data_IF_618749821080
#
_entry.id   IF_618749821080
#
_cell.length_a   1.000
_cell.length_b   1.000
_cell.length_c   1.000
_cell.angle_alpha   90.00
_cell.angle_beta   90.00
_cell.angle_gamma   90.00
#
_symmetry.space_group_name_H-M   'P 1'
#
loop_
_entity.id
_entity.type
_entity.pdbx_description
1 polymer ?
#
# COMPACT_ATOMS: atom_id res chain seq x y z
N UNK A 1 30.15 -36.34 45.94
CA UNK A 1 29.94 -34.87 45.33
C UNK A 1 30.04 -35.78 43.34
N UNK A 2 29.09 -35.27 43.14
CA UNK A 2 28.57 -35.12 41.50
C UNK A 2 28.26 -33.75 41.35
N UNK A 3 28.93 -33.73 39.97
CA UNK A 3 28.68 -32.46 39.07
C UNK A 3 27.52 -32.24 38.73
N UNK A 4 26.85 -31.67 39.07
CA UNK A 4 25.82 -30.77 38.42
C UNK A 4 25.89 -30.64 36.97
N UNK A 5 25.84 -30.72 36.07
CA UNK A 5 26.34 -30.25 34.70
C UNK A 5 24.50 -29.55 34.66
N UNK A 6 24.50 -27.69 34.69
CA UNK A 6 23.73 -27.40 34.22
C UNK A 6 23.69 -27.06 32.64
N UNK A 7 22.09 -27.83 31.68
CA UNK A 7 22.23 -27.06 30.45
C UNK A 7 22.51 -25.33 30.38
N UNK A 8 23.52 -24.82 29.87
CA UNK A 8 23.75 -23.76 29.48
C UNK A 8 22.72 -23.83 28.16
N UNK A 9 21.31 -24.13 27.83
CA UNK A 9 20.44 -23.72 26.60
C UNK A 9 20.10 -21.96 27.24
N UNK A 10 21.70 -21.51 26.61
CA UNK A 10 22.00 -20.21 26.42
C UNK A 10 20.97 -20.19 25.24
N UNK A 11 19.37 -18.98 25.38
CA UNK A 11 18.52 -19.32 24.20
C UNK A 11 19.54 -18.30 23.42
N UNK A 12 19.64 -18.83 22.33
CA UNK A 12 20.47 -18.09 20.99
C UNK A 12 18.92 -17.37 20.84
N UNK A 13 19.16 -15.97 21.57
CA UNK A 13 17.88 -14.90 21.06
C UNK A 13 18.51 -14.65 19.69
N UNK A 14 17.10 -14.75 18.79
CA UNK A 14 17.35 -14.41 17.88
C UNK A 14 17.11 -13.35 17.69
N UNK A 15 18.06 -12.66 17.42
CA UNK A 15 18.98 -11.40 16.77
C UNK A 15 18.02 -11.55 15.00
N UNK A 16 17.01 -11.34 14.96
CA UNK A 16 16.25 -11.11 13.85
C UNK A 16 16.76 -10.12 13.17
N UNK A 17 17.31 -9.38 12.07
CA UNK A 17 17.81 -7.76 12.22
C UNK A 17 16.25 -7.03 12.02
N UNK A 18 15.86 -6.04 12.91
CA UNK A 18 15.76 -4.62 12.53
C UNK A 18 15.54 -3.98 11.31
N UNK A 19 16.35 -4.44 10.51
CA UNK A 19 16.80 -4.42 8.87
C UNK A 19 15.57 -4.98 8.08
N UNK A 20 14.98 -5.61 8.22
CA UNK A 20 14.03 -6.96 7.30
C UNK A 20 12.68 -5.62 7.01
N UNK A 21 12.66 -4.31 7.95
CA UNK A 21 11.36 -3.63 7.81
C UNK A 21 11.74 -2.14 6.72
N UNK A 22 12.67 -1.99 6.37
CA UNK A 22 12.92 -0.97 6.01
C UNK A 22 13.06 -1.19 4.18
N UNK A 23 13.28 -1.92 3.69
CA UNK A 23 13.45 -2.52 2.15
C UNK A 23 11.40 -2.58 1.81
N UNK A 24 10.81 -3.03 2.65
CA UNK A 24 9.25 -2.41 1.95
C UNK A 24 8.62 -1.92 1.78
N UNK A 25 9.24 -0.30 2.69
CA UNK A 25 8.86 0.97 2.47
C UNK A 25 9.48 1.59 1.47
N UNK A 26 10.39 1.27 1.14
CA UNK A 26 11.32 1.94 0.09
C UNK A 26 10.95 1.30 -1.41
N UNK A 27 10.25 -0.41 -1.35
CA UNK A 27 9.61 -0.93 -2.53
C UNK A 27 8.40 -0.32 -2.64
N UNK A 28 7.57 0.21 -1.75
CA UNK A 28 6.51 0.81 -1.83
C UNK A 28 6.45 2.27 -2.23
N UNK A 29 7.21 2.52 -2.21
CA UNK A 29 7.63 4.37 -2.45
C UNK A 29 8.37 4.26 -4.08
N UNK A 30 9.00 3.56 -3.95
CA UNK A 30 9.71 3.00 -5.29
C UNK A 30 8.02 2.50 -6.34
N UNK A 31 7.77 2.04 -6.21
CA UNK A 31 6.54 1.21 -7.17
C UNK A 31 5.35 2.54 -7.18
N UNK A 32 5.45 3.39 -6.52
CA UNK A 32 4.34 4.32 -6.23
C UNK A 32 5.05 5.22 -7.07
N UNK A 33 6.31 5.97 -7.17
CA UNK A 33 7.40 6.49 -8.34
C UNK A 33 7.32 6.26 -9.57
N UNK A 34 7.35 4.88 -9.98
CA UNK A 34 7.46 4.41 -10.87
C UNK A 34 5.85 4.60 -11.77
N UNK A 35 4.94 3.76 -10.49
CA UNK A 35 3.51 4.47 -11.43
C UNK A 35 3.40 5.53 -12.15
N UNK A 36 3.60 6.70 -10.84
CA UNK A 36 3.19 8.00 -11.17
C UNK A 36 4.13 8.70 -12.50
N UNK A 37 5.35 8.29 -12.72
CA UNK A 37 6.27 8.26 -14.16
C UNK A 37 5.65 7.64 -15.08
N UNK A 38 4.99 6.20 -14.65
CA UNK A 38 4.44 5.60 -16.04
C UNK A 38 3.05 6.60 -15.96
N UNK A 39 2.25 7.10 -15.68
CA UNK A 39 1.26 7.86 -15.33
C UNK A 39 1.40 8.72 -16.21
N UNK A 40 2.45 9.54 -15.82
CA UNK A 40 3.01 10.95 -16.46
C UNK A 40 3.28 11.21 -18.48
N UNK A 41 4.21 9.56 -18.87
CA UNK A 41 4.30 9.51 -20.43
C UNK A 41 3.48 9.18 -20.99
N UNK A 42 2.02 8.70 -20.45
CA UNK A 42 1.36 7.80 -21.14
C UNK A 42 0.34 8.66 -21.89
N UNK A 43 0.28 8.50 -23.42
CA UNK A 43 -0.78 8.96 -24.44
C UNK A 43 -0.97 10.53 -24.33
N UNK A 44 -2.18 10.78 -25.15
CA UNK A 44 -2.27 12.54 -25.16
C UNK A 44 -3.68 12.46 -23.96
N UNK A 45 -4.06 13.40 -23.47
CA UNK A 45 -5.06 13.91 -22.74
C UNK A 45 -5.85 13.44 -24.32
N UNK A 46 -7.45 13.28 -23.77
CA UNK A 46 -8.79 13.20 -24.25
C UNK A 46 -9.17 15.01 -24.29
N UNK A 47 -9.64 15.26 -25.39
CA UNK A 47 -10.13 16.29 -26.03
C UNK A 47 -11.65 16.45 -25.00
N UNK A 48 -11.72 17.56 -24.34
CA UNK A 48 -13.37 17.34 -23.74
C UNK A 48 -13.46 19.01 -23.77
N UNK A 49 -15.17 19.31 -23.08
CA UNK A 49 -15.24 20.31 -22.50
C UNK A 49 -14.92 21.01 -21.45
N UNK A 50 -14.25 22.47 -21.31
CA UNK A 50 -13.76 23.11 -19.87
C UNK A 50 -14.62 22.23 -18.71
N UNK A 51 -15.52 22.38 -18.63
CA UNK A 51 -16.75 22.40 -17.61
C UNK A 51 -16.03 20.70 -16.97
N UNK A 52 -16.42 19.97 -18.00
CA UNK A 52 -16.26 18.36 -17.83
C UNK A 52 -14.96 18.16 -17.23
N UNK A 53 -13.81 18.76 -18.04
CA UNK A 53 -12.25 18.68 -17.11
C UNK A 53 -12.09 19.17 -16.40
N UNK A 54 -13.04 20.00 -15.83
CA UNK A 54 -12.54 20.80 -14.33
C UNK A 54 -13.43 19.97 -13.31
N UNK A 55 -14.48 18.69 -13.56
CA UNK A 55 -15.47 18.35 -12.80
C UNK A 55 -14.26 16.72 -12.55
N UNK A 56 -13.92 16.65 -13.62
CA UNK A 56 -13.18 15.15 -13.76
C UNK A 56 -11.69 15.16 -13.03
N UNK A 57 -11.14 16.60 -13.08
CA UNK A 57 -10.01 16.57 -12.00
C UNK A 57 -10.44 16.85 -11.22
N UNK A 58 -11.12 17.85 -10.50
CA UNK A 58 -11.57 17.66 -9.26
C UNK A 58 -12.40 16.35 -8.37
N UNK A 59 -12.44 15.03 -8.92
CA UNK A 59 -12.97 13.90 -8.92
C UNK A 59 -11.74 12.90 -8.82
N UNK A 60 -10.64 13.56 -10.10
CA UNK A 60 -9.98 12.98 -9.68
C UNK A 60 -8.56 13.20 -8.51
N UNK A 61 -8.63 14.37 -8.07
CA UNK A 61 -7.96 15.01 -6.88
C UNK A 61 -8.93 14.22 -5.48
N UNK A 62 -10.14 14.18 -5.77
CA UNK A 62 -10.66 13.61 -4.22
C UNK A 62 -10.14 12.16 -4.44
N UNK A 63 -10.27 11.42 -5.62
CA UNK A 63 -9.52 9.65 -5.42
C UNK A 63 -8.04 10.12 -5.74
N UNK A 64 -6.68 11.12 -5.86
CA UNK A 64 -6.06 10.86 -5.11
C UNK A 64 -5.47 11.15 -3.79
N UNK A 65 -6.49 11.52 -2.96
CA UNK A 65 -6.62 11.76 -1.99
C UNK A 65 -6.78 10.76 -0.86
N UNK A 66 -7.91 9.34 -1.31
CA UNK A 66 -7.64 7.89 -1.56
C UNK A 66 -6.32 7.58 -1.40
N UNK A 67 -5.52 7.35 -2.64
CA UNK A 67 -4.22 7.17 -3.01
C UNK A 67 -3.06 7.60 -1.88
N UNK A 68 -2.96 8.86 -1.26
CA UNK A 68 -2.30 9.14 -0.96
C UNK A 68 -2.86 8.68 0.86
N UNK A 69 -3.94 8.30 1.22
CA UNK A 69 -4.14 7.64 2.63
C UNK A 69 -4.23 6.30 2.83
N UNK A 70 -4.23 5.26 1.44
CA UNK A 70 -3.73 4.51 0.84
C UNK A 70 -1.97 3.90 1.53
N UNK A 71 -1.32 5.15 0.35
CA UNK A 71 0.30 5.28 0.82
C UNK A 71 0.46 5.27 2.33
N UNK A 72 -0.16 6.20 2.97
CA UNK A 72 0.69 6.44 4.05
C UNK A 72 0.03 5.06 5.07
N UNK A 73 -1.32 4.74 5.42
CA UNK A 73 -1.49 3.63 5.87
C UNK A 73 -0.74 2.26 5.60
N UNK A 74 -0.67 2.43 4.21
CA UNK A 74 0.92 1.25 3.92
C UNK A 74 2.45 1.05 4.30
N UNK A 75 2.71 2.76 4.30
CA UNK A 75 3.80 3.12 4.92
C UNK A 75 4.12 2.84 6.74
N UNK A 76 2.79 3.13 6.95
CA UNK A 76 2.55 2.88 8.47
C UNK A 76 2.64 1.55 9.04
N UNK A 77 1.94 0.43 8.07
CA UNK A 77 2.05 -0.67 8.55
C UNK A 77 2.85 -1.80 7.72
N UNK A 78 3.82 -1.19 6.66
CA UNK A 78 4.87 -2.05 6.75
C UNK A 78 5.82 -1.83 7.12
N UNK A 79 5.95 -0.89 8.59
CA UNK A 79 6.88 -0.40 9.34
C UNK A 79 6.92 -1.92 10.14
N UNK A 80 5.40 -2.67 10.18
CA UNK A 80 5.84 -4.06 10.91
C UNK A 80 5.68 -5.33 10.40
N UNK A 81 6.30 -6.41 10.37
CA UNK A 81 6.29 -7.61 10.16
C UNK A 81 4.75 -7.75 8.92
N UNK A 82 5.18 -7.88 7.52
CA UNK A 82 3.77 -8.08 7.02
C UNK A 82 3.83 -9.50 5.98
N UNK A 83 3.13 -10.65 6.02
CA UNK A 83 3.21 -11.80 5.57
C UNK A 83 3.00 -11.81 4.33
N UNK A 84 3.38 -12.11 2.74
CA UNK A 84 2.96 -13.02 1.85
C UNK A 84 2.11 -12.29 1.03
N UNK A 85 0.99 -12.58 0.68
CA UNK A 85 0.09 -11.63 -0.90
C UNK A 85 -0.12 -10.25 -0.10
N UNK A 86 -0.41 -9.95 1.21
CA UNK A 86 -0.62 -8.74 1.68
C UNK A 86 0.53 -7.74 1.72
N UNK A 87 1.69 -8.27 2.15
CA UNK A 87 3.11 -7.20 1.41
C UNK A 87 3.00 -7.07 0.08
N UNK A 88 2.36 -7.53 -0.80
CA UNK A 88 2.69 -6.90 -2.15
C UNK A 88 1.32 -6.22 -2.17
N UNK A 89 -0.13 -6.79 -1.78
CA UNK A 89 -1.75 -5.77 -1.85
C UNK A 89 -1.00 -3.98 -1.20
N UNK A 90 -0.27 -3.77 -0.14
CA UNK A 90 0.14 -2.66 0.45
C UNK A 90 1.18 -2.06 -0.05
N UNK A 91 1.90 -2.76 -1.15
CA UNK A 91 2.81 -2.11 -2.00
C UNK A 91 2.23 -2.09 -3.36
N UNK A 92 1.62 -2.81 -4.17
CA UNK A 92 1.22 -2.27 -5.27
C UNK A 92 0.13 -1.84 -4.90
N UNK A 93 -1.21 -1.69 -4.29
CA UNK A 93 -2.34 -1.16 -4.20
C UNK A 93 -2.63 0.26 -4.29
N UNK A 94 -1.32 1.00 -3.22
CA UNK A 94 -1.26 2.44 -3.16
C UNK A 94 -0.56 3.03 -4.41
N UNK A 95 0.66 2.17 -5.72
CA UNK A 95 0.78 2.41 -6.31
C UNK A 95 -0.26 2.43 -7.52
N UNK A 96 -1.01 1.35 -7.65
CA UNK A 96 -2.13 1.81 -9.02
C UNK A 96 -3.01 2.88 -8.68
N UNK A 97 -3.60 2.76 -7.30
CA UNK A 97 -4.33 3.92 -6.99
C UNK A 97 -3.54 5.23 -7.32
N UNK A 98 -2.42 5.76 -7.18
CA UNK A 98 -1.97 7.04 -7.39
C UNK A 98 -1.26 7.11 -9.03
N UNK A 99 -1.26 5.71 -10.04
CA UNK A 99 -1.30 5.88 -11.40
C UNK A 99 -2.09 6.24 -11.99
N UNK A 100 -3.53 5.43 -11.25
CA UNK A 100 -4.74 5.60 -12.31
C UNK A 100 -5.35 7.05 -11.67
N UNK A 101 -4.97 7.59 -10.09
CA UNK A 101 -5.27 8.94 -9.89
C UNK A 101 -4.69 10.20 -11.17
N UNK A 102 -3.45 9.88 -11.34
CA UNK A 102 -2.72 10.83 -11.93
C UNK A 102 -2.84 10.95 -13.26
N UNK A 103 -3.40 9.77 -13.92
CA UNK A 103 -3.89 8.98 -15.64
C UNK A 103 -5.01 10.03 -15.64
N UNK A 104 -6.11 9.77 -14.57
CA UNK A 104 -7.76 10.54 -14.51
C UNK A 104 -7.37 11.80 -14.36
N UNK A 105 -6.31 12.62 -13.78
CA UNK A 105 -6.02 13.45 -13.69
C UNK A 105 -5.71 14.67 -15.14
N UNK A 106 -4.91 13.64 -15.75
CA UNK A 106 -4.25 13.94 -17.37
C UNK A 106 -5.30 13.15 -18.19
N UNK A 107 -6.40 13.25 -17.97
CA UNK A 107 -7.78 12.39 -18.63
C UNK A 107 -6.67 11.67 -19.90
N UNK A 108 -6.32 10.74 -19.34
CA UNK A 108 -5.61 9.42 -20.56
C UNK A 108 -6.35 8.64 -20.28
N UNK A 109 -7.13 7.46 -21.18
CA UNK A 109 -7.06 6.69 -20.68
C UNK A 109 -8.49 6.06 -19.25
N UNK A 110 -9.42 7.47 -19.81
CA UNK A 110 -10.46 7.37 -18.28
C UNK A 110 -11.18 5.75 -17.61
N UNK A 111 -11.02 4.59 -18.78
CA UNK A 111 -11.68 3.45 -18.38
C UNK A 111 -10.46 2.61 -17.39
N UNK A 112 -9.18 2.22 -18.20
CA UNK A 112 -7.76 1.74 -17.43
C UNK A 112 -7.48 2.32 -16.17
N UNK A 113 -7.46 3.76 -16.07
CA UNK A 113 -6.80 4.65 -15.46
C UNK A 113 -8.13 4.34 -14.16
N UNK A 114 -9.72 4.34 -14.21
CA UNK A 114 -10.35 4.00 -13.42
C UNK A 114 -10.27 2.46 -13.23
N UNK A 115 -10.17 1.53 -13.52
CA UNK A 115 -9.48 0.28 -13.28
C UNK A 115 -8.82 -0.12 -12.16
N UNK A 116 -7.62 0.76 -12.81
CA UNK A 116 -6.29 0.88 -11.76
C UNK A 116 -6.54 1.23 -10.15
N UNK A 117 -7.34 2.65 -10.62
CA UNK A 117 -7.83 3.19 -9.10
C UNK A 117 -8.62 1.92 -8.51
N UNK A 118 -9.60 1.97 -8.89
CA UNK A 118 -10.81 0.90 -7.74
C UNK A 118 -9.91 -0.38 -8.15
N UNK A 119 -9.74 -1.19 -8.99
CA UNK A 119 -8.85 -2.76 -7.85
C UNK A 119 -7.62 -2.70 -6.86
N UNK A 120 -6.45 -1.14 -7.14
CA UNK A 120 -5.80 -0.80 -5.89
C UNK A 120 -6.70 -0.57 -4.66
N UNK A 121 -7.77 0.37 -5.15
CA UNK A 121 -8.47 0.39 -3.67
C UNK A 121 -8.98 -0.92 -3.01
N UNK A 122 -9.88 -1.94 -3.57
CA UNK A 122 -10.25 -3.07 -3.59
C UNK A 122 -9.36 -4.24 -2.94
N UNK A 123 -8.02 -3.91 -3.54
CA UNK A 123 -7.39 -4.89 -2.74
C UNK A 123 -6.79 -4.66 -1.31
N UNK A 124 -6.41 -3.06 -1.35
CA UNK A 124 -6.17 -2.60 0.03
C UNK A 124 -6.69 -2.90 1.15
N UNK A 125 -8.24 -3.18 0.81
CA UNK A 125 -9.09 -3.07 1.40
C UNK A 125 -9.52 -4.21 2.05
N UNK A 126 -9.58 -5.35 0.85
CA UNK A 126 -8.98 -6.30 1.10
C UNK A 126 -8.02 -7.03 2.26
N UNK A 127 -7.45 -6.02 1.76
CA UNK A 127 -5.77 -6.69 2.44
C UNK A 127 -5.90 -6.08 3.75
N UNK A 128 -6.06 -5.22 4.04
CA UNK A 128 -6.70 -3.93 5.44
C UNK A 128 -7.38 -5.00 6.36
N UNK A 129 -8.52 -5.72 5.25
CA UNK A 129 -9.69 -6.00 6.16
C UNK A 129 -9.35 -7.44 6.74
N UNK A 130 -8.36 -8.42 6.16
CA UNK A 130 -8.02 -9.43 6.50
C UNK A 130 -7.23 -9.62 7.54
N UNK A 131 -6.21 -8.42 7.71
CA UNK A 131 -5.21 -7.81 8.69
C UNK A 131 -5.34 -7.36 10.13
N UNK A 132 -5.54 -8.58 10.96
CA UNK A 132 -5.65 -8.56 12.48
C UNK A 132 -4.96 -7.33 12.57
N UNK A 133 -3.82 -6.98 12.95
CA UNK A 133 -2.98 -6.18 13.13
C UNK A 133 -2.79 -4.30 12.92
N UNK A 134 -4.24 -4.75 11.88
CA UNK A 134 -4.53 -3.31 10.60
C UNK A 134 -5.78 -2.65 11.89
N UNK A 135 -6.68 -3.56 12.22
CA UNK A 135 -8.00 -3.25 12.93
C UNK A 135 -8.05 -3.63 14.23
N UNK A 136 -7.43 -2.72 15.11
CA UNK A 136 -7.66 -3.52 16.97
C UNK A 136 -9.32 -3.73 17.30
N UNK A 137 -9.12 -5.24 16.87
CA UNK A 137 -10.43 -5.65 17.53
C UNK A 137 -10.33 -6.03 19.12
N UNK A 138 -11.69 -5.49 19.56
CA UNK A 138 -11.09 -5.91 21.15
C UNK A 138 -11.71 -7.15 21.08
N UNK A 139 -10.15 -7.62 22.07
CA UNK A 139 -10.28 -9.18 22.47
C UNK A 139 -11.23 -9.23 23.52
N UNK A 140 -12.51 -10.12 22.57
CA UNK A 140 -13.55 -10.34 24.06
C UNK A 140 -12.76 -11.18 25.03
N UNK A 141 -13.05 -10.64 26.06
CA UNK A 141 -11.92 -11.56 27.89
C UNK A 141 -13.23 -12.58 27.94
N UNK A 142 -12.86 -13.93 27.28
CA UNK A 142 -13.70 -14.96 27.63
C UNK A 142 -13.11 -15.68 29.35
N UNK A 143 -13.75 -14.52 30.53
CA UNK A 143 -13.86 -14.71 31.40
C UNK A 143 -14.10 -16.43 31.41
#
# INVERSE_FOLDING_TARGET
MRAVALPLAVSAQSSRPLYAARPQRAILLLAALLALAGASILGQPAEAEPDLVRLLRFMALIKGAFAVAALAAGLWRLGRPVAGWRAAAYTLAPALMAGGALALWRLVWPGPASLGLHLGLLAFLVAALTDRDFIPWPRRRTS
#
